data_IF_797489189000
#
_entry.id   IF_797489189000
#
_cell.length_a   1.000
_cell.length_b   1.000
_cell.length_c   1.000
_cell.angle_alpha   90.00
_cell.angle_beta   90.00
_cell.angle_gamma   90.00
#
_symmetry.space_group_name_H-M   'P 1'
#
loop_
_entity.id
_entity.type
_entity.pdbx_description
1 polymer ?
#
# COMPACT_ATOMS: atom_id res chain seq x y z
N UNK A 1 4.29 17.05 0.61
CA UNK A 1 3.76 15.95 0.20
C UNK A 1 2.28 16.81 -0.48
N UNK A 2 1.30 16.17 -1.26
CA UNK A 2 -0.13 16.58 -1.47
C UNK A 2 -0.95 15.86 -1.14
N UNK A 3 -2.73 15.78 -1.05
CA UNK A 3 -3.87 14.71 -1.09
C UNK A 3 -4.33 15.46 -1.68
N UNK A 4 -4.76 14.81 -3.06
CA UNK A 4 -5.82 14.85 -3.61
C UNK A 4 -6.86 13.94 -2.85
N UNK A 5 -8.28 14.78 -2.94
CA UNK A 5 -8.94 14.24 -2.74
C UNK A 5 -10.25 13.89 -3.59
N UNK A 6 -11.10 12.44 -4.01
CA UNK A 6 -11.62 11.64 -4.50
C UNK A 6 -13.01 11.54 -4.09
N UNK A 7 -14.36 12.06 -4.21
CA UNK A 7 -15.08 12.08 -3.37
C UNK A 7 -16.46 10.95 -4.39
N UNK A 8 -16.57 9.39 -3.57
CA UNK A 8 -17.44 9.09 -4.01
C UNK A 8 -19.25 9.86 -4.33
N UNK A 9 -19.59 9.65 -5.22
CA UNK A 9 -20.98 9.73 -5.60
C UNK A 9 -22.18 9.54 -4.57
N UNK A 10 -21.78 8.30 -3.98
CA UNK A 10 -23.00 7.79 -3.09
C UNK A 10 -22.24 7.02 -1.55
N UNK A 11 -21.50 7.61 -0.84
CA UNK A 11 -20.28 7.20 -0.23
C UNK A 11 -21.11 6.60 0.85
N UNK A 12 -20.34 4.96 1.20
CA UNK A 12 -20.61 4.13 2.02
C UNK A 12 -20.24 4.35 2.99
N UNK A 13 -19.83 5.42 4.02
CA UNK A 13 -18.87 6.07 4.95
C UNK A 13 -17.89 5.26 5.29
N UNK A 14 -16.74 4.67 3.84
CA UNK A 14 -15.52 3.80 4.15
C UNK A 14 -14.66 4.83 3.21
N UNK A 15 -13.65 4.80 3.70
CA UNK A 15 -12.20 5.59 3.29
C UNK A 15 -11.10 4.77 2.95
N UNK A 16 -10.74 5.48 1.72
CA UNK A 16 -9.57 4.58 1.40
C UNK A 16 -8.10 5.74 1.07
N UNK A 17 -6.72 5.55 1.87
CA UNK A 17 -6.04 6.39 1.73
C UNK A 17 -5.13 5.82 0.65
N UNK A 18 -4.65 6.08 -0.62
CA UNK A 18 -3.95 5.47 -1.64
C UNK A 18 -2.60 5.81 -1.68
N UNK A 19 -1.35 5.03 -1.91
CA UNK A 19 0.06 5.21 -1.78
C UNK A 19 0.17 4.82 -2.71
N UNK A 20 0.38 5.75 -4.00
CA UNK A 20 1.16 4.92 -5.83
C UNK A 20 2.33 4.37 -5.39
N UNK A 21 3.06 3.57 -6.24
CA UNK A 21 4.05 3.10 -6.20
C UNK A 21 5.05 4.40 -7.11
N UNK A 22 5.93 3.77 -7.50
CA UNK A 22 7.04 4.66 -8.40
C UNK A 22 8.40 4.82 -7.66
N UNK A 23 8.75 3.05 -7.12
CA UNK A 23 10.70 2.88 -6.46
C UNK A 23 10.96 4.24 -5.96
N UNK A 24 9.87 4.99 -4.54
CA UNK A 24 10.47 5.91 -3.88
C UNK A 24 11.20 7.15 -5.43
N UNK A 25 10.89 7.12 -6.19
CA UNK A 25 11.73 8.30 -7.53
C UNK A 25 10.74 8.84 -8.10
N UNK A 26 9.75 8.80 -7.74
CA UNK A 26 8.37 9.50 -8.55
C UNK A 26 6.80 8.87 -7.89
N UNK A 27 5.72 9.61 -8.02
CA UNK A 27 4.49 8.88 -7.51
C UNK A 27 3.71 8.49 -8.92
N UNK A 28 3.42 7.00 -9.16
CA UNK A 28 2.65 6.98 -10.30
C UNK A 28 1.15 7.06 -10.24
N UNK A 29 0.91 8.24 -10.28
CA UNK A 29 -0.34 8.77 -9.72
C UNK A 29 -1.32 8.45 -10.85
N UNK A 30 -1.47 8.35 -11.85
CA UNK A 30 -2.76 8.15 -12.81
C UNK A 30 -3.18 6.63 -12.34
N UNK A 31 -2.01 5.76 -12.55
CA UNK A 31 -1.89 4.55 -13.33
C UNK A 31 -2.43 3.71 -11.96
N UNK A 32 -2.17 3.95 -10.62
CA UNK A 32 -1.85 3.42 -9.74
C UNK A 32 -2.51 4.37 -8.41
N UNK A 33 -2.83 5.80 -8.94
CA UNK A 33 -3.59 6.82 -7.87
C UNK A 33 -5.00 7.03 -8.63
N UNK A 34 -5.14 7.41 -9.50
CA UNK A 34 -6.35 7.97 -10.13
C UNK A 34 -7.59 6.63 -9.80
N UNK A 35 -6.75 5.77 -11.14
CA UNK A 35 -7.65 5.08 -11.67
C UNK A 35 -7.94 3.87 -10.66
N UNK A 36 -7.42 3.83 -9.56
CA UNK A 36 -8.09 2.84 -8.52
C UNK A 36 -9.32 3.72 -7.52
N UNK A 37 -9.01 4.71 -8.01
CA UNK A 37 -9.82 6.03 -7.00
C UNK A 37 -10.69 6.13 -7.68
N UNK A 38 -11.04 6.18 -8.84
CA UNK A 38 -12.01 5.60 -9.23
C UNK A 38 -12.85 4.75 -9.47
N UNK A 39 -12.17 3.29 -9.72
CA UNK A 39 -12.94 2.35 -9.61
C UNK A 39 -12.96 1.90 -7.80
N UNK A 40 -12.96 2.88 -7.06
CA UNK A 40 -13.31 2.78 -5.52
C UNK A 40 -14.73 3.70 -5.16
N UNK A 41 -14.36 5.01 -5.84
CA UNK A 41 -15.83 5.94 -5.95
C UNK A 41 -16.95 5.53 -6.67
N UNK A 42 -16.95 4.39 -7.76
CA UNK A 42 -18.21 3.66 -8.64
C UNK A 42 -18.83 2.64 -7.35
N UNK A 43 -17.37 2.30 -6.36
CA UNK A 43 -18.36 1.38 -5.15
C UNK A 43 -18.79 2.03 -3.97
N UNK A 44 -18.49 3.52 -3.71
CA UNK A 44 -19.23 4.14 -2.98
C UNK A 44 -18.03 4.72 -1.91
N UNK A 45 -16.61 4.41 -2.26
CA UNK A 45 -15.61 4.38 -1.20
C UNK A 45 -14.97 6.20 -1.48
N UNK A 46 -15.09 6.96 -0.34
CA UNK A 46 -14.15 8.04 -0.16
C UNK A 46 -12.80 7.44 -0.76
N UNK A 47 -11.97 8.26 -1.35
CA UNK A 47 -10.70 8.30 -1.66
C UNK A 47 -9.53 9.43 -1.40
N UNK A 48 -8.49 9.21 -0.92
CA UNK A 48 -7.55 10.67 -0.62
C UNK A 48 -5.96 9.48 -1.47
N UNK A 49 -5.49 10.46 -2.39
CA UNK A 49 -4.46 9.65 -3.17
C UNK A 49 -3.40 10.75 -2.64
N UNK A 50 -2.25 9.89 -2.15
CA UNK A 50 -1.11 10.26 -1.40
C UNK A 50 -0.16 10.88 -2.88
N UNK A 51 0.52 12.15 -3.02
CA UNK A 51 1.58 12.42 -3.18
C UNK A 51 2.75 12.74 -2.25
N UNK A 52 3.67 11.99 -1.96
CA UNK A 52 4.48 12.05 -0.91
C UNK A 52 6.23 12.13 -1.99
N UNK A 53 7.02 12.60 -0.60
CA UNK A 53 8.56 12.94 -1.11
C UNK A 53 8.77 11.64 -2.04
N UNK A 54 9.50 12.06 -2.85
CA UNK A 54 10.29 10.93 -3.41
C UNK A 54 11.86 11.46 -3.74
N UNK A 55 12.69 10.38 -4.18
CA UNK A 55 14.36 10.68 -4.32
C UNK A 55 14.19 11.21 -6.03
N UNK A 56 14.76 11.85 -6.29
CA UNK A 56 14.16 12.78 -7.87
C UNK A 56 15.64 14.06 -7.70
N UNK A 57 15.80 14.35 -8.71
CA UNK A 57 16.68 15.39 -8.88
C UNK A 57 16.93 16.85 -8.58
N UNK A 58 15.70 16.58 -8.01
CA UNK A 58 15.36 17.94 -6.69
C UNK A 58 15.84 17.66 -4.94
N UNK A 59 15.65 16.43 -5.34
CA UNK A 59 15.48 15.89 -3.62
C UNK A 59 16.51 14.53 -3.77
N UNK A 60 17.87 15.14 -3.59
CA UNK A 60 18.71 13.43 -3.66
C UNK A 60 18.00 12.34 -2.14
N UNK A 61 18.10 11.19 -2.64
CA UNK A 61 17.28 9.99 -1.57
C UNK A 61 19.35 10.32 -0.55
N UNK A 62 19.01 9.64 0.29
CA UNK A 62 17.82 9.41 0.79
C UNK A 62 17.40 9.72 1.60
N UNK A 63 16.23 9.65 1.38
CA UNK A 63 14.86 10.14 1.47
C UNK A 63 13.77 9.97 3.31
N UNK A 64 13.82 9.08 3.86
CA UNK A 64 13.78 8.38 4.88
C UNK A 64 14.10 9.87 6.17
N UNK A 65 13.46 9.93 6.97
CA UNK A 65 12.09 9.59 7.01
C UNK A 65 10.69 10.08 6.73
N UNK A 66 10.81 11.00 5.45
CA UNK A 66 9.91 12.13 5.13
C UNK A 66 8.45 11.28 4.74
N UNK A 67 8.53 10.08 3.70
CA UNK A 67 7.57 9.45 3.24
C UNK A 67 6.43 9.16 4.06
N UNK A 68 7.45 8.35 5.47
CA UNK A 68 7.00 7.94 6.45
C UNK A 68 5.74 8.98 7.18
N UNK A 69 6.27 10.02 7.36
CA UNK A 69 6.02 11.04 8.06
C UNK A 69 4.82 11.27 7.28
N UNK A 70 4.87 11.55 6.38
CA UNK A 70 3.47 12.11 5.10
C UNK A 70 2.78 11.46 5.91
N UNK A 71 3.01 10.33 5.22
CA UNK A 71 1.82 8.79 5.57
C UNK A 71 0.81 9.17 7.00
N UNK A 72 1.30 9.37 7.96
CA UNK A 72 1.37 9.50 9.32
C UNK A 72 0.08 10.60 9.28
N UNK A 73 1.15 11.80 8.80
CA UNK A 73 0.34 13.15 8.25
C UNK A 73 -1.24 13.19 7.85
N UNK A 74 -1.27 12.67 6.60
CA UNK A 74 -2.17 11.75 5.95
C UNK A 74 -3.28 11.18 6.57
N UNK A 75 -2.73 10.16 7.26
CA UNK A 75 -4.56 9.69 8.47
C UNK A 75 -5.01 10.54 9.17
N UNK A 76 -3.65 11.52 9.88
CA UNK A 76 -4.14 12.87 10.71
C UNK A 76 -5.21 13.36 10.08
N UNK A 77 -4.77 14.14 8.84
CA UNK A 77 -5.51 14.93 8.08
C UNK A 77 -6.90 14.32 7.73
N UNK A 78 -6.77 13.50 7.20
CA UNK A 78 -8.28 12.20 6.77
C UNK A 78 -9.23 11.70 7.94
N UNK A 79 -8.72 11.72 8.96
CA UNK A 79 -9.29 11.29 10.28
C UNK A 79 -10.10 12.58 10.97
N UNK A 80 -9.44 13.87 10.73
CA UNK A 80 -10.07 15.27 11.30
C UNK A 80 -11.54 15.42 10.29
N UNK A 81 -11.67 15.14 9.34
CA UNK A 81 -12.41 15.54 8.30
C UNK A 81 -13.68 14.81 8.67
N UNK A 82 -14.21 14.19 9.24
CA UNK A 82 -14.93 13.31 10.22
C UNK A 82 -16.20 12.79 8.71
N UNK A 83 -15.53 12.73 7.83
CA UNK A 83 -16.27 12.57 6.59
C UNK A 83 -16.70 10.55 6.30
N UNK A 84 -15.55 10.14 7.39
CA UNK A 84 -15.75 8.56 6.92
C UNK A 84 -15.07 7.53 8.02
N UNK A 85 -16.39 6.65 8.72
CA UNK A 85 -16.38 5.73 10.06
C UNK A 85 -15.30 4.85 9.49
N UNK A 86 -15.01 4.40 8.64
CA UNK A 86 -14.12 3.49 8.48
C UNK A 86 -13.05 4.00 7.34
N UNK A 87 -11.99 3.40 7.20
CA UNK A 87 -10.51 4.12 6.73
C UNK A 87 -9.43 2.70 6.52
N UNK A 88 -9.47 2.65 5.13
CA UNK A 88 -8.01 1.63 5.03
C UNK A 88 -7.30 2.09 3.97
N UNK A 89 -6.13 1.56 3.72
CA UNK A 89 -4.85 2.04 3.00
C UNK A 89 -4.78 1.01 1.81
N UNK A 90 -4.70 2.06 1.01
CA UNK A 90 -4.18 0.58 -0.66
C UNK A 90 -2.14 1.35 -1.32
N UNK A 91 -1.84 0.61 -0.96
CA UNK A 91 -0.07 0.83 -1.69
C UNK A 91 -0.08 -0.20 -2.52
N UNK A 92 0.69 0.36 -3.83
CA UNK A 92 1.49 -0.51 -4.84
C UNK A 92 2.99 -0.35 -4.81
N UNK A 93 3.97 -1.63 -5.29
CA UNK A 93 5.19 -1.77 -4.94
C UNK A 93 5.97 -0.41 -3.99
N UNK A 94 6.43 0.53 -4.26
CA UNK A 94 6.96 1.14 -2.97
C UNK A 94 6.07 1.95 -2.34
N UNK A 95 4.85 2.26 -3.00
CA UNK A 95 3.72 2.60 -2.20
C UNK A 95 3.02 1.57 -1.44
N UNK A 96 3.16 0.65 -1.41
CA UNK A 96 3.19 -1.01 -1.06
C UNK A 96 4.09 -1.05 0.26
N UNK A 97 5.19 -0.73 0.04
CA UNK A 97 5.81 -0.57 1.19
C UNK A 97 5.35 0.81 2.30
N UNK A 98 5.28 1.72 1.81
CA UNK A 98 4.47 2.85 2.44
C UNK A 98 3.86 2.58 3.62
N UNK A 99 2.49 1.93 2.35
CA UNK A 99 1.22 1.47 3.05
C UNK A 99 1.46 0.55 3.67
N UNK A 100 2.19 -0.47 3.82
CA UNK A 100 2.60 -1.55 5.01
C UNK A 100 2.97 -1.32 5.94
N UNK A 101 4.16 -0.41 6.03
CA UNK A 101 4.80 0.43 7.17
C UNK A 101 3.90 1.50 8.06
N UNK A 102 2.91 1.77 7.57
CA UNK A 102 1.92 2.66 7.87
C UNK A 102 0.67 1.78 8.64
N UNK A 103 0.42 0.83 7.70
CA UNK A 103 -0.80 0.21 8.28
C UNK A 103 0.05 -0.89 9.51
N UNK A 104 1.37 -0.99 9.91
CA UNK A 104 1.52 -1.76 10.79
C UNK A 104 2.33 -0.03 11.67
N UNK A 105 1.58 0.46 11.96
CA UNK A 105 1.69 1.74 13.11
C UNK A 105 0.50 1.73 13.63
N UNK A 106 0.44 1.86 14.94
CA UNK A 106 -0.86 1.04 15.70
C UNK A 106 -1.92 2.33 16.07
N UNK A 107 -1.05 3.62 15.92
CA UNK A 107 -1.61 4.94 15.90
C UNK A 107 -2.75 5.11 14.67
N UNK A 108 -2.30 4.42 13.81
CA UNK A 108 -2.95 4.80 12.79
C UNK A 108 -4.29 4.48 12.76
N UNK A 109 -4.81 3.14 13.44
CA UNK A 109 -5.85 2.23 13.65
C UNK A 109 -6.46 2.20 12.35
N UNK A 110 -6.05 1.28 11.55
CA UNK A 110 -6.70 1.40 9.89
C UNK A 110 -8.02 0.04 10.27
N UNK A 111 -9.26 0.19 9.64
CA UNK A 111 -9.95 -1.14 9.25
C UNK A 111 -9.65 -1.87 8.71
N UNK A 112 -8.67 -1.87 7.59
CA UNK A 112 -8.05 -2.73 6.52
C UNK A 112 -6.64 -1.75 5.84
N UNK A 113 -6.11 -2.84 4.97
CA UNK A 113 -4.92 -2.89 3.78
C UNK A 113 -4.74 -3.61 3.07
N UNK A 114 -4.76 -3.31 1.52
CA UNK A 114 -4.65 -3.49 0.33
C UNK A 114 -3.17 -3.18 -0.05
N UNK A 115 -2.40 -4.12 -0.37
CA UNK A 115 -0.95 -4.22 -1.02
C UNK A 115 -0.97 -4.71 -2.28
N UNK A 116 -0.49 -4.27 -3.12
CA UNK A 116 -0.92 -4.62 -4.14
C UNK A 116 0.86 -5.12 -4.71
N UNK A 117 1.14 -6.07 -5.41
CA UNK A 117 2.85 -6.36 -5.86
C UNK A 117 3.43 -5.44 -4.65
N UNK A 118 3.60 -5.60 -3.17
CA UNK A 118 4.06 -4.73 -2.37
C UNK A 118 5.62 -5.02 -2.39
N UNK A 119 6.78 -3.93 -2.35
CA UNK A 119 7.70 -4.20 -1.15
C UNK A 119 7.52 -3.99 -0.49
N UNK A 120 7.79 -5.21 0.69
CA UNK A 120 7.54 -5.60 2.01
C UNK A 120 9.25 -5.23 2.83
N UNK A 121 9.85 -6.08 2.18
CA UNK A 121 11.74 -6.16 3.46
C UNK A 121 12.63 -4.90 2.81
N UNK A 122 13.10 -4.19 3.26
CA UNK A 122 14.34 -3.93 2.83
C UNK A 122 15.99 -4.20 3.13
N UNK A 123 15.82 -5.74 3.30
CA UNK A 123 16.99 -6.76 3.22
C UNK A 123 17.12 -7.15 2.03
N UNK A 124 18.28 -7.32 1.60
CA UNK A 124 18.99 -8.08 0.21
C UNK A 124 19.08 -10.05 0.43
N UNK A 125 18.22 -10.60 -0.34
CA UNK A 125 18.50 -10.35 -1.93
C UNK A 125 16.82 -9.90 -2.06
N UNK A 126 16.12 -9.79 -1.34
CA UNK A 126 14.28 -10.01 -1.16
C UNK A 126 13.93 -8.62 -2.02
N UNK A 127 14.78 -7.22 -1.17
CA UNK A 127 14.05 -6.52 -1.73
C UNK A 127 14.12 -5.68 -3.15
N UNK A 128 13.37 -4.80 -3.62
CA UNK A 128 13.74 -4.20 -4.77
C UNK A 128 14.73 -2.85 -4.10
N UNK A 129 16.17 -3.49 -4.74
CA UNK A 129 17.17 -2.34 -4.85
C UNK A 129 16.95 -0.73 -4.84
N UNK A 130 16.36 -0.19 -6.06
CA UNK A 130 15.91 1.50 -6.33
C UNK A 130 14.92 1.77 -5.08
N UNK A 131 13.74 0.67 -5.01
CA UNK A 131 13.48 1.43 -3.59
C UNK A 131 14.05 1.24 -2.16
N UNK A 132 15.26 0.53 -2.10
CA UNK A 132 15.59 0.63 -0.81
C UNK A 132 16.64 1.75 -0.97
N UNK A 133 17.60 2.00 -2.18
CA UNK A 133 18.10 2.92 -2.51
C UNK A 133 17.95 4.64 -1.96
N UNK A 134 16.88 4.70 -2.80
CA UNK A 134 15.60 5.72 -2.84
C UNK A 134 15.66 6.98 -1.17
N UNK A 135 14.88 5.08 -0.60
CA UNK A 135 14.72 5.24 1.06
C UNK A 135 15.63 5.58 2.00
N UNK A 136 16.56 4.48 1.41
CA UNK A 136 17.50 4.15 3.04
C UNK A 136 18.71 4.48 2.39
N UNK A 137 19.45 4.40 1.12
CA UNK A 137 20.68 4.19 1.02
C UNK A 137 21.42 2.91 1.33
N UNK A 138 22.55 3.00 0.55
CA UNK A 138 23.30 1.59 0.53
C UNK A 138 23.87 1.26 1.78
N UNK A 139 24.01 2.50 2.94
CA UNK A 139 24.95 2.22 4.09
C UNK A 139 23.94 2.50 4.94
N UNK A 140 22.47 1.89 5.20
CA UNK A 140 21.80 2.06 6.31
C UNK A 140 22.22 1.34 7.35
N UNK A 141 21.88 1.76 8.48
CA UNK A 141 22.26 0.66 9.71
C UNK A 141 21.27 -0.73 9.63
N UNK A 142 21.60 -1.38 9.85
CA UNK A 142 20.74 -2.74 10.08
C UNK A 142 19.31 -3.02 11.00
N UNK A 143 19.37 -2.21 11.74
CA UNK A 143 18.29 -1.99 12.79
C UNK A 143 17.23 -1.10 12.07
N UNK A 144 17.37 0.07 11.36
CA UNK A 144 16.78 0.67 10.15
C UNK A 144 16.40 0.15 9.08
N UNK A 145 16.71 -0.91 8.92
CA UNK A 145 17.06 -1.65 7.27
C UNK A 145 16.00 -2.66 7.92
N UNK A 146 15.67 -3.00 9.28
CA UNK A 146 14.90 -4.34 9.69
C UNK A 146 13.76 -3.46 10.32
N UNK A 147 13.47 -2.15 10.61
CA UNK A 147 12.78 -1.21 11.31
C UNK A 147 11.67 -0.68 9.80
N UNK A 148 12.14 -0.63 8.49
CA UNK A 148 11.63 -0.55 7.90
C UNK A 148 11.38 -1.95 6.71
N UNK A 149 11.37 -2.87 7.54
CA UNK A 149 11.25 -4.10 6.99
C UNK A 149 9.36 -4.17 7.67
N UNK A 150 8.14 -4.27 6.80
CA UNK A 150 7.16 -4.45 7.05
C UNK A 150 6.69 -5.47 7.80
N UNK A 151 7.27 -6.68 7.22
CA UNK A 151 7.38 -7.49 7.93
C UNK A 151 7.49 -7.99 9.16
N UNK A 152 8.51 -7.36 9.94
CA UNK A 152 8.97 -7.45 11.48
C UNK A 152 8.01 -6.43 12.13
N UNK A 153 7.34 -5.77 11.51
CA UNK A 153 6.45 -4.59 12.56
C UNK A 153 5.11 -5.40 12.48
N UNK A 154 4.38 -5.96 11.97
CA UNK A 154 3.32 -7.11 12.33
C UNK A 154 2.65 -7.41 13.56
N UNK A 155 1.79 -7.07 13.84
CA UNK A 155 1.04 -6.92 15.62
C UNK A 155 -0.18 -7.41 15.16
N UNK A 156 -0.74 -7.37 16.54
CA UNK A 156 -1.96 -7.15 17.00
C UNK A 156 -2.93 -5.95 16.29
N UNK A 157 -2.29 -5.14 16.57
CA UNK A 157 -2.91 -3.71 15.81
C UNK A 157 -2.69 -3.86 13.96
N UNK A 158 -2.31 -4.73 13.21
CA UNK A 158 -2.35 -5.03 12.01
C UNK A 158 -3.62 -5.04 11.61
N UNK A 159 -3.97 -4.48 10.34
CA UNK A 159 -5.51 -4.28 10.06
C UNK A 159 -5.44 -5.86 9.50
N UNK A 160 -6.97 -6.42 9.18
CA UNK A 160 -7.24 -7.06 8.08
C UNK A 160 -6.51 -6.56 6.68
N UNK A 161 -5.39 -7.48 6.20
CA UNK A 161 -4.78 -7.11 4.94
C UNK A 161 -5.31 -8.05 3.63
N UNK A 162 -5.83 -7.44 2.69
CA UNK A 162 -5.58 -8.34 1.06
C UNK A 162 -4.17 -7.80 0.78
N UNK A 163 -3.45 -9.65 0.13
CA UNK A 163 -1.88 -8.81 -0.96
C UNK A 163 -2.53 -9.59 -1.95
N UNK A 164 -2.40 -8.53 -2.63
CA UNK A 164 -2.17 -9.31 -4.45
C UNK A 164 -0.87 -9.35 -4.85
N UNK A 165 -0.29 -9.93 -5.42
CA UNK A 165 0.96 -10.40 -6.66
C UNK A 165 0.61 -11.26 -7.73
N UNK A 166 1.66 -11.43 -8.71
CA UNK A 166 2.13 -12.47 -9.55
C UNK A 166 3.51 -13.33 -9.31
N UNK A 167 3.23 -13.88 -9.34
CA UNK A 167 4.51 -15.32 -8.97
C UNK A 167 6.02 -14.63 -9.93
N UNK A 168 5.40 -14.62 -11.19
CA UNK A 168 6.80 -14.58 -11.83
C UNK A 168 7.33 -13.20 -12.00
N UNK A 169 7.06 -12.36 -10.82
CA UNK A 169 7.26 -10.82 -10.89
C UNK A 169 9.00 -10.61 -10.77
N UNK A 170 9.39 -10.34 -12.20
CA UNK A 170 10.87 -10.04 -12.24
C UNK A 170 11.41 -8.64 -11.63
N UNK A 171 10.57 -7.90 -11.00
CA UNK A 171 11.47 -6.59 -10.25
C UNK A 171 10.92 -6.70 -8.63
N UNK A 172 9.91 -6.64 -8.18
CA UNK A 172 9.85 -7.11 -7.05
C UNK A 172 9.62 -8.63 -6.69
N UNK A 173 10.35 -9.55 -5.80
CA UNK A 173 9.80 -10.86 -5.64
C UNK A 173 8.75 -11.23 -4.83
N UNK A 174 7.98 -12.21 -5.55
CA UNK A 174 7.18 -12.47 -4.71
C UNK A 174 7.11 -12.73 -3.25
N UNK A 175 7.95 -13.29 -3.07
CA UNK A 175 8.80 -13.29 -1.23
C UNK A 175 8.18 -12.24 -0.74
N UNK A 176 8.09 -10.87 -1.13
CA UNK A 176 7.70 -10.09 0.07
C UNK A 176 6.37 -10.53 0.16
N UNK A 177 5.49 -10.93 -0.35
CA UNK A 177 4.04 -11.02 -0.22
C UNK A 177 3.51 -11.74 0.46
N UNK A 178 5.15 -13.17 0.59
CA UNK A 178 4.59 -14.39 0.98
C UNK A 178 5.68 -13.99 2.56
N UNK A 179 6.21 -13.04 2.61
CA UNK A 179 7.00 -12.62 4.01
C UNK A 179 5.96 -12.22 4.97
N UNK A 180 5.10 -11.10 3.65
CA UNK A 180 4.10 -10.59 4.92
C UNK A 180 2.58 -11.43 5.60
N UNK A 181 2.84 -12.21 4.08
CA UNK A 181 1.64 -13.80 4.78
C UNK A 181 1.79 -14.13 5.79
N UNK A 182 2.90 -14.67 5.93
CA UNK A 182 3.51 -15.45 6.92
C UNK A 182 3.80 -14.22 8.31
N UNK A 183 4.39 -13.65 8.33
CA UNK A 183 3.95 -12.82 9.71
C UNK A 183 2.44 -12.38 10.10
N UNK A 184 1.60 -12.48 8.70
CA UNK A 184 0.22 -12.05 9.14
C UNK A 184 0.06 -13.09 9.83
N UNK A 185 0.08 -14.26 9.19
CA UNK A 185 -0.11 -15.88 9.97
C UNK A 185 0.80 -16.22 11.57
N UNK A 186 1.30 -15.77 11.69
CA UNK A 186 2.11 -15.95 13.06
C UNK A 186 1.58 -14.52 13.79
N UNK A 187 1.13 -14.06 13.84
CA UNK A 187 0.33 -13.18 14.69
C UNK A 187 -1.44 -13.00 14.83
N UNK A 188 -1.55 -14.34 14.06
CA UNK A 188 -2.66 -14.52 13.81
C UNK A 188 -3.89 -13.56 13.27
N UNK A 189 -3.30 -12.78 12.11
CA UNK A 189 -4.43 -11.74 11.87
C UNK A 189 -5.10 -11.99 10.40
N UNK A 190 -5.94 -11.53 10.78
CA UNK A 190 -6.85 -12.30 9.14
C UNK A 190 -6.37 -11.50 7.81
N UNK A 191 -5.84 -12.27 6.93
CA UNK A 191 -5.49 -11.55 5.70
C UNK A 191 -6.36 -12.59 4.52
N UNK A 192 -5.81 -12.30 2.64
CA UNK A 192 -6.16 -12.64 1.61
C UNK A 192 -5.18 -12.50 0.97
N UNK A 193 -4.57 -13.57 0.76
CA UNK A 193 -3.12 -13.96 -0.20
C UNK A 193 -3.47 -14.24 -1.88
N UNK A 194 -3.62 -13.51 -2.69
CA UNK A 194 -3.70 -13.63 -4.24
C UNK A 194 -2.80 -13.44 -4.82
N UNK A 195 -2.31 -14.50 -5.44
CA UNK A 195 -1.23 -14.49 -6.47
C UNK A 195 -1.28 -15.19 -7.35
N UNK A 196 -1.12 -14.20 -8.54
CA UNK A 196 -1.69 -14.96 -9.93
C UNK A 196 -0.45 -15.66 -10.58
N UNK A 197 -0.37 -16.72 -11.37
CA UNK A 197 1.03 -17.32 -11.82
C UNK A 197 1.19 -16.64 -12.74
N UNK A 198 0.91 -15.78 -13.64
CA UNK A 198 1.75 -14.57 -14.84
C UNK A 198 1.07 -13.12 -14.57
N UNK A 199 2.83 -12.41 -15.25
CA UNK A 199 1.95 -11.14 -15.16
C UNK A 199 3.23 -10.00 -15.07
N UNK A 200 3.67 -9.05 -15.65
CA UNK A 200 4.47 -8.11 -14.96
C UNK A 200 4.48 -7.49 -14.05
N UNK A 201 5.36 -6.65 -13.09
CA UNK A 201 5.80 -6.01 -12.51
C UNK A 201 5.05 -4.87 -12.87
N UNK A 202 3.89 -4.20 -11.99
CA UNK A 202 3.41 -3.01 -11.64
C UNK A 202 2.15 -3.15 -12.85
N UNK A 203 1.24 -4.27 -13.12
CA UNK A 203 0.13 -4.27 -14.11
C UNK A 203 -0.83 -3.19 -13.09
N UNK A 204 -1.16 -2.93 -12.38
CA UNK A 204 -1.94 -1.97 -12.28
C UNK A 204 -3.54 -2.40 -11.94
N UNK A 205 -4.70 -2.04 -12.31
CA UNK A 205 -5.84 -2.32 -12.08
C UNK A 205 -6.15 -3.36 -12.87
N UNK A 206 -5.99 -3.79 -13.95
CA UNK A 206 -6.01 -4.46 -15.47
C UNK A 206 -7.75 -4.90 -15.43
N UNK A 207 -8.49 -4.21 -15.03
CA UNK A 207 -9.94 -3.91 -15.30
C UNK A 207 -10.74 -5.24 -16.16
N UNK A 208 -10.47 -5.15 -17.39
CA UNK A 208 -10.81 -5.77 -18.83
C UNK A 208 -9.81 -7.00 -19.09
N UNK A 209 -8.69 -7.09 -18.47
CA UNK A 209 -7.96 -8.19 -18.63
C UNK A 209 -8.41 -9.83 -18.13
N UNK A 210 -9.02 -11.01 -19.02
CA UNK A 210 -9.20 -11.74 -18.29
C UNK A 210 -8.41 -12.91 -17.56
N UNK A 211 -6.84 -12.61 -18.06
CA UNK A 211 -6.13 -13.77 -17.07
C UNK A 211 -5.76 -12.96 -15.84
N UNK A 212 -5.04 -11.13 -16.05
CA UNK A 212 -4.59 -10.63 -14.85
C UNK A 212 -5.76 -9.99 -13.92
N UNK A 213 -6.93 -9.92 -14.08
CA UNK A 213 -7.71 -9.59 -13.35
C UNK A 213 -7.80 -10.26 -11.90
N UNK A 214 -7.58 -9.26 -10.66
CA UNK A 214 -7.61 -10.09 -9.72
C UNK A 214 -8.66 -8.56 -8.91
N UNK A 215 -9.10 -7.54 -9.10
CA UNK A 215 -10.15 -6.76 -8.67
C UNK A 215 -11.07 -7.11 -8.41
N UNK A 216 -11.84 -8.47 -9.09
CA UNK A 216 -13.21 -9.01 -8.60
C UNK A 216 -12.65 -9.54 -7.26
N UNK A 217 -11.47 -10.31 -6.93
CA UNK A 217 -11.19 -10.59 -5.98
C UNK A 217 -10.94 -9.60 -4.67
N UNK A 218 -10.20 -8.79 -4.95
CA UNK A 218 -10.86 -7.24 -4.23
C UNK A 218 -12.11 -7.04 -3.92
N UNK A 219 -13.07 -6.86 -4.91
CA UNK A 219 -14.38 -6.36 -4.74
C UNK A 219 -15.33 -7.41 -3.81
N UNK A 220 -14.68 -8.28 -4.12
CA UNK A 220 -15.59 -9.44 -3.03
C UNK A 220 -15.27 -9.00 -1.61
N UNK A 221 -13.90 -9.26 -1.46
CA UNK A 221 -13.01 -8.99 0.06
C UNK A 221 -13.48 -7.49 0.79
N UNK A 222 -13.87 -6.59 -0.34
CA UNK A 222 -14.06 -5.32 0.52
C UNK A 222 -15.08 -4.97 0.99
N UNK A 223 -16.40 -6.28 0.44
CA UNK A 223 -18.01 -5.78 0.97
C UNK A 223 -17.87 -6.11 2.23
N UNK A 224 -16.71 -6.52 2.76
CA UNK A 224 -16.92 -7.01 4.21
C UNK A 224 -16.04 -5.57 4.98
N UNK A 225 -16.05 -4.57 4.56
CA UNK A 225 -15.37 -3.33 5.07
C UNK A 225 -16.45 -2.13 5.21
N UNK A 226 -17.79 -2.65 4.16
CA UNK A 226 -19.01 -1.60 3.87
C UNK A 226 -19.40 -1.31 5.02
N UNK A 227 -19.37 0.34 5.62
CA UNK A 227 -19.88 0.60 6.74
C UNK A 227 -21.95 0.22 6.67
N UNK A 228 -21.91 -0.41 7.49
CA UNK A 228 -23.99 -0.97 7.93
C UNK A 228 -24.44 0.65 7.70
N UNK A 229 -25.19 0.30 7.00
CA UNK A 229 -26.36 1.11 6.32
C UNK A 229 -27.03 2.57 7.87
#
# INVERSE_FOLDING_TARGET
MSLTFFPAPNPNKTGVLIAPGGGYSYVSYEKEGAAPAKWLNDRGFDVWVLTYTCADGDTPGPIYPAPQREALDAVKKIRAEGRVSKLGIWGWSAGGHLAAITATTPETNFDFAVLAYPVISMEYPITHPGSRQNLLGDEAALELVRDMSAQYRVSEATPPTFIFHTANDGTVPVQNALLFATAMAEHQRPFKLFVLPDGPHGIGMVLDDPKLTWTAELDRWLQDFIAAK
#
